data_IF_236991909255
#
_entry.id   IF_236991909255
#
_cell.length_a   1.000
_cell.length_b   1.000
_cell.length_c   1.000
_cell.angle_alpha   90.00
_cell.angle_beta   90.00
_cell.angle_gamma   90.00
#
_symmetry.space_group_name_H-M   'P 1'
#
loop_
_entity.id
_entity.type
_entity.pdbx_description
1 polymer ?
#
# COMPACT_ATOMS: atom_id res chain seq x y z
N UNK A 1 6.66 -1.06 -27.45
CA UNK A 1 6.62 -0.47 -26.39
C UNK A 1 7.95 0.39 -25.77
N UNK A 2 6.69 2.06 -25.47
CA UNK A 2 7.78 3.07 -25.55
C UNK A 2 8.47 2.76 -24.36
N UNK A 3 10.00 3.42 -24.48
CA UNK A 3 10.86 3.17 -23.64
C UNK A 3 10.36 4.18 -22.17
N UNK A 4 10.34 3.73 -21.56
CA UNK A 4 9.63 4.87 -19.92
C UNK A 4 11.20 5.45 -19.87
N UNK A 5 10.51 6.89 -20.53
CA UNK A 5 10.81 7.76 -20.22
C UNK A 5 11.88 8.33 -18.44
N UNK A 6 12.42 8.65 -18.46
CA UNK A 6 12.99 9.12 -16.72
C UNK A 6 12.23 10.39 -16.67
N UNK A 7 10.82 10.58 -16.04
CA UNK A 7 10.17 11.74 -16.17
C UNK A 7 10.60 12.30 -14.91
N UNK A 8 10.60 13.49 -14.41
CA UNK A 8 10.85 14.34 -12.66
C UNK A 8 9.37 13.74 -11.84
N UNK A 9 9.67 13.81 -10.73
CA UNK A 9 8.63 13.69 -10.07
C UNK A 9 7.62 15.12 -10.00
N UNK A 10 8.25 15.93 -10.29
CA UNK A 10 7.24 16.95 -10.43
C UNK A 10 6.34 16.52 -11.71
N UNK A 11 6.72 16.40 -12.43
CA UNK A 11 5.95 15.62 -14.10
C UNK A 11 5.08 14.70 -13.29
N UNK A 12 5.77 13.67 -12.78
CA UNK A 12 4.81 12.51 -12.53
C UNK A 12 4.11 12.73 -11.32
N UNK A 13 3.90 13.80 -10.52
CA UNK A 13 3.09 14.07 -9.55
C UNK A 13 1.71 14.68 -9.85
N UNK A 14 1.84 15.26 -11.30
CA UNK A 14 0.95 15.89 -12.51
C UNK A 14 0.37 14.54 -13.62
N UNK A 15 1.00 14.07 -13.72
CA UNK A 15 0.79 13.31 -15.47
C UNK A 15 1.06 11.82 -15.37
N UNK A 16 1.11 11.45 -14.28
CA UNK A 16 1.20 10.05 -13.72
C UNK A 16 -0.08 9.20 -13.37
N UNK A 17 -0.12 7.86 -13.95
CA UNK A 17 -1.04 7.44 -14.19
C UNK A 17 -2.58 8.08 -15.06
N UNK A 18 -2.73 9.14 -15.90
CA UNK A 18 -3.49 9.79 -16.69
C UNK A 18 -2.95 9.27 -18.00
N UNK A 19 -2.82 8.46 -18.48
CA UNK A 19 -2.43 7.63 -19.66
C UNK A 19 -3.35 7.65 -20.81
N UNK A 20 -5.13 7.79 -20.40
CA UNK A 20 -6.22 7.45 -21.10
C UNK A 20 -6.85 8.78 -21.40
N UNK A 21 -6.29 9.57 -21.54
CA UNK A 21 -7.12 10.61 -22.17
C UNK A 21 -7.81 10.72 -23.06
N UNK A 22 -8.01 9.57 -24.62
CA UNK A 22 -8.73 9.24 -25.06
C UNK A 22 -10.24 9.36 -24.62
N UNK A 23 -9.92 8.36 -23.68
CA UNK A 23 -11.73 8.01 -22.95
C UNK A 23 -12.21 9.30 -22.32
N UNK A 24 -11.26 10.13 -21.98
CA UNK A 24 -12.17 11.62 -21.48
C UNK A 24 -12.03 12.66 -22.39
N UNK A 25 -12.07 12.49 -23.57
CA UNK A 25 -12.24 13.33 -24.61
C UNK A 25 -11.09 14.94 -24.54
N UNK A 26 -9.58 14.26 -23.86
CA UNK A 26 -8.47 14.61 -23.70
C UNK A 26 -8.51 15.86 -23.18
N UNK A 27 -9.33 15.68 -22.02
CA UNK A 27 -9.84 16.64 -20.78
C UNK A 27 -7.90 16.39 -20.15
N UNK A 28 -8.05 17.65 -19.61
CA UNK A 28 -6.51 17.62 -18.88
C UNK A 28 -6.45 17.07 -17.42
N UNK A 29 -7.77 16.92 -16.91
CA UNK A 29 -7.82 16.31 -15.56
C UNK A 29 -8.92 15.07 -16.01
N UNK A 30 -8.52 14.15 -15.07
CA UNK A 30 -9.68 12.95 -15.17
C UNK A 30 -11.31 13.35 -14.67
N UNK A 31 -11.94 13.25 -15.41
CA UNK A 31 -13.30 13.76 -15.31
C UNK A 31 -14.00 12.44 -13.35
N UNK A 32 -14.85 13.35 -13.06
CA UNK A 32 -15.15 12.67 -11.69
C UNK A 32 -16.75 11.61 -12.50
N UNK A 33 -16.02 10.72 -12.45
CA UNK A 33 -16.83 9.14 -12.88
C UNK A 33 -18.08 8.88 -11.41
N UNK A 34 -19.29 9.28 -11.62
CA UNK A 34 -20.38 8.41 -10.68
C UNK A 34 -21.05 7.75 -11.14
N UNK A 35 -21.07 6.91 -12.03
CA UNK A 35 -21.73 6.02 -12.56
C UNK A 35 -21.26 4.54 -11.33
N UNK A 36 -22.18 4.22 -11.14
CA UNK A 36 -22.45 3.14 -9.97
C UNK A 36 -22.14 1.75 -10.93
N UNK A 37 -22.77 1.45 -12.64
CA UNK A 37 -22.56 0.43 -13.01
C UNK A 37 -21.81 0.69 -14.67
N UNK A 38 -21.35 0.23 -15.28
CA UNK A 38 -21.15 0.09 -16.75
C UNK A 38 -21.39 -0.36 -17.81
N UNK A 39 -22.47 0.09 -19.05
CA UNK A 39 -22.55 -0.96 -19.79
C UNK A 39 -21.41 -1.05 -21.05
N UNK A 40 -22.04 -2.97 -21.48
CA UNK A 40 -21.04 -3.04 -22.96
C UNK A 40 -22.04 -3.30 -23.71
N UNK A 41 -21.36 -3.35 -25.38
CA UNK A 41 -22.24 -3.84 -26.38
C UNK A 41 -22.69 -5.24 -26.20
N UNK A 42 -21.93 -6.02 -25.71
CA UNK A 42 -22.22 -7.25 -25.98
C UNK A 42 -22.10 -8.17 -24.56
N UNK A 43 -22.77 -9.06 -24.22
CA UNK A 43 -22.58 -10.08 -22.88
C UNK A 43 -21.04 -10.90 -22.93
N UNK A 44 -20.31 -11.14 -24.09
CA UNK A 44 -19.33 -11.36 -24.05
C UNK A 44 -17.93 -10.71 -23.77
N UNK A 45 -17.80 -9.48 -24.10
CA UNK A 45 -17.50 -8.46 -23.52
C UNK A 45 -17.48 -7.85 -21.99
N UNK A 46 -18.74 -8.20 -21.76
CA UNK A 46 -19.38 -7.87 -20.09
C UNK A 46 -18.25 -8.73 -19.35
N UNK A 47 -18.96 -10.27 -20.10
CA UNK A 47 -18.29 -11.51 -19.22
C UNK A 47 -16.89 -11.73 -18.68
N UNK A 48 -15.84 -11.42 -20.35
CA UNK A 48 -14.45 -11.55 -19.94
C UNK A 48 -14.46 -10.44 -18.82
N UNK A 49 -14.33 -8.70 -18.67
CA UNK A 49 -14.28 -7.44 -17.69
C UNK A 49 -14.46 -8.70 -16.36
N UNK A 50 -15.71 -9.23 -15.84
CA UNK A 50 -16.27 -9.49 -14.73
C UNK A 50 -15.41 -10.75 -14.54
N UNK A 51 -14.69 -11.38 -15.15
CA UNK A 51 -13.71 -12.52 -14.83
C UNK A 51 -12.36 -11.64 -14.67
N UNK A 52 -12.17 -10.54 -15.13
CA UNK A 52 -10.74 -10.02 -14.95
C UNK A 52 -9.59 -10.54 -16.17
N UNK A 53 -10.07 -10.91 -17.58
CA UNK A 53 -9.37 -11.53 -18.45
C UNK A 53 -9.82 -10.35 -19.47
N UNK A 54 -10.21 -8.96 -19.28
CA UNK A 54 -10.51 -8.17 -20.04
C UNK A 54 -10.48 -6.66 -19.30
N UNK A 55 -9.47 -5.50 -19.70
CA UNK A 55 -9.84 -4.08 -19.06
C UNK A 55 -10.75 -3.78 -18.75
N UNK A 56 -11.99 -3.07 -18.04
CA UNK A 56 -12.58 -2.32 -17.98
C UNK A 56 -13.02 -2.30 -16.68
N UNK A 57 -14.75 -1.56 -16.42
CA UNK A 57 -15.65 -1.51 -15.34
C UNK A 57 -16.56 -2.03 -15.34
N UNK A 58 -16.88 -2.73 -14.47
CA UNK A 58 -18.40 -3.75 -14.35
C UNK A 58 -19.41 -2.88 -13.19
N UNK A 59 -18.75 -2.56 -12.09
CA UNK A 59 -19.02 -1.93 -10.92
C UNK A 59 -18.38 -0.91 -10.29
N UNK A 60 -19.28 0.12 -9.31
CA UNK A 60 -17.96 1.40 -9.15
C UNK A 60 -17.77 0.89 -8.11
N UNK A 61 -17.95 -0.32 -6.60
CA UNK A 61 -17.81 -1.06 -5.47
C UNK A 61 -16.42 -1.75 -5.91
N UNK A 62 -16.27 -2.28 -6.95
CA UNK A 62 -15.44 -2.74 -7.34
C UNK A 62 -14.03 -2.24 -8.11
N UNK A 63 -14.10 -1.51 -9.09
CA UNK A 63 -13.58 -0.92 -10.14
C UNK A 63 -14.14 0.85 -10.62
N UNK A 64 -13.22 1.53 -10.20
CA UNK A 64 -14.38 3.20 -10.81
C UNK A 64 -13.20 3.80 -11.73
N UNK A 65 -13.52 4.41 -12.92
CA UNK A 65 -11.88 5.21 -14.01
C UNK A 65 -11.65 6.12 -12.89
N UNK A 66 -12.48 6.91 -12.07
CA UNK A 66 -11.62 8.32 -11.42
C UNK A 66 -11.13 7.30 -10.24
N UNK A 67 -11.04 6.91 -9.17
CA UNK A 67 -10.60 5.37 -8.33
C UNK A 67 -9.46 5.06 -9.10
N UNK A 68 -9.08 4.64 -10.43
CA UNK A 68 -8.17 3.82 -10.95
C UNK A 68 -7.15 4.84 -11.11
N UNK A 69 -7.74 6.22 -11.34
CA UNK A 69 -6.47 7.22 -12.01
C UNK A 69 -6.40 7.19 -10.95
N UNK A 70 -6.68 7.65 -9.62
CA UNK A 70 -6.03 7.59 -8.47
C UNK A 70 -4.47 7.00 -7.75
N UNK A 71 -5.19 5.40 -7.98
CA UNK A 71 -4.42 4.37 -7.48
C UNK A 71 -3.43 4.80 -8.29
N UNK A 72 -3.19 4.59 -10.02
CA UNK A 72 -2.69 4.79 -10.78
C UNK A 72 -1.17 5.75 -10.42
N UNK A 73 -2.00 6.68 -10.11
CA UNK A 73 -1.00 8.22 -10.33
C UNK A 73 0.13 7.44 -8.21
N UNK A 74 -0.84 7.02 -7.64
CA UNK A 74 0.35 6.31 -6.17
C UNK A 74 0.88 5.51 -6.46
N UNK A 75 0.44 4.32 -7.74
CA UNK A 75 1.31 3.32 -8.07
C UNK A 75 2.54 4.14 -8.75
N UNK A 76 2.47 5.26 -9.44
CA UNK A 76 3.69 5.65 -10.06
C UNK A 76 4.82 5.98 -9.40
N UNK A 77 3.91 7.22 -8.47
CA UNK A 77 4.77 7.94 -7.22
C UNK A 77 5.55 6.78 -6.72
N UNK A 78 4.81 5.78 -6.38
CA UNK A 78 5.68 5.14 -4.95
C UNK A 78 6.74 3.80 -6.20
N UNK A 79 6.16 4.16 -7.16
CA UNK A 79 6.96 2.99 -7.81
C UNK A 79 6.53 1.86 -7.53
N UNK A 80 5.66 1.30 -6.98
CA UNK A 80 4.75 0.27 -7.15
C UNK A 80 4.70 -0.69 -8.74
N UNK A 81 3.93 -1.95 -8.49
CA UNK A 81 3.70 -3.16 -9.62
C UNK A 81 2.30 -3.10 -9.54
N UNK A 82 1.26 -2.52 -8.38
CA UNK A 82 0.02 -1.67 -8.16
C UNK A 82 -0.50 -1.35 -7.63
N UNK A 83 -1.61 -1.00 -6.60
CA UNK A 83 -1.75 -0.18 -6.02
C UNK A 83 -3.44 -0.06 -5.38
N UNK A 84 -4.45 -0.08 -4.92
CA UNK A 84 -5.48 -0.09 -4.25
C UNK A 84 -5.79 1.03 -2.93
N UNK A 85 -7.24 1.88 -3.18
CA UNK A 85 -7.37 2.83 -1.87
C UNK A 85 -8.48 2.58 -1.75
N UNK A 86 -8.67 3.16 -0.03
CA UNK A 86 -9.77 2.58 0.83
C UNK A 86 -9.97 4.17 1.20
N UNK A 87 -10.97 3.86 2.09
CA UNK A 87 -12.08 5.01 2.30
C UNK A 87 -11.13 5.77 3.39
N UNK A 88 -10.19 5.10 4.04
CA UNK A 88 -9.56 5.85 5.30
C UNK A 88 -8.12 5.32 5.37
N UNK A 89 -6.82 5.81 5.58
CA UNK A 89 -5.92 5.08 6.28
C UNK A 89 -5.82 3.79 6.85
N UNK A 90 -7.05 3.99 8.34
CA UNK A 90 -7.32 2.64 8.89
C UNK A 90 -7.80 1.92 8.40
N UNK A 91 -8.64 2.08 6.78
CA UNK A 91 -8.85 0.81 6.33
C UNK A 91 -7.77 0.54 5.58
N UNK A 92 -6.64 0.77 4.78
CA UNK A 92 -5.83 0.72 4.12
C UNK A 92 -4.83 -0.20 5.60
N UNK A 93 -4.54 0.08 6.65
CA UNK A 93 -3.92 -0.65 7.61
C UNK A 93 -4.55 -2.01 7.83
N UNK A 94 -5.96 -1.99 8.19
CA UNK A 94 -6.36 -3.31 8.60
C UNK A 94 -6.64 -4.33 7.84
N UNK A 95 -6.93 -3.60 6.24
CA UNK A 95 -7.22 -4.60 5.31
C UNK A 95 -5.46 -5.53 5.30
N UNK A 96 -4.73 -4.48 4.91
CA UNK A 96 -3.16 -5.06 4.59
C UNK A 96 -3.07 -6.26 5.59
N UNK A 97 -3.23 -6.17 7.17
CA UNK A 97 -2.91 -6.69 7.75
C UNK A 97 -4.27 -7.92 8.16
N UNK A 98 -5.34 -7.94 7.56
CA UNK A 98 -5.73 -8.86 7.93
C UNK A 98 -5.61 -9.83 6.87
N UNK A 99 -5.43 -9.34 5.22
CA UNK A 99 -5.10 -10.41 4.28
C UNK A 99 -3.64 -10.82 4.69
N UNK A 100 -2.72 -10.11 5.24
CA UNK A 100 -1.14 -11.28 5.15
C UNK A 100 -1.64 -12.14 6.45
N UNK A 101 -2.22 -11.59 7.44
CA UNK A 101 -2.01 -12.75 9.02
C UNK A 101 -3.08 -13.61 9.19
N UNK A 102 -2.62 -14.29 9.95
CA UNK A 102 -3.77 -15.87 9.99
C UNK A 102 -3.52 -15.97 11.34
N UNK A 103 -4.45 -16.24 12.22
CA UNK A 103 -4.13 -17.41 13.61
C UNK A 103 -3.17 -17.88 13.57
N UNK A 104 -1.90 -17.82 14.52
CA UNK A 104 -1.10 -18.23 14.87
C UNK A 104 0.10 -17.67 14.51
N UNK A 105 0.09 -16.67 13.56
CA UNK A 105 1.76 -15.65 12.56
C UNK A 105 1.47 -14.62 14.12
N UNK A 106 2.52 -14.46 13.63
CA UNK A 106 3.61 -13.42 14.35
C UNK A 106 3.80 -12.17 13.50
N UNK A 107 3.57 -10.39 14.28
CA UNK A 107 4.04 -9.81 13.19
C UNK A 107 5.06 -8.67 14.56
N UNK A 108 5.60 -8.50 13.78
CA UNK A 108 7.02 -7.34 14.85
C UNK A 108 6.89 -6.23 14.06
N UNK A 109 6.55 -4.69 15.44
CA UNK A 109 6.33 -3.63 15.13
C UNK A 109 6.94 -3.10 16.08
N UNK A 110 7.03 -1.62 15.82
CA UNK A 110 7.89 0.06 16.68
C UNK A 110 6.85 0.24 17.83
N UNK A 111 6.70 0.46 18.62
CA UNK A 111 6.16 1.64 20.16
C UNK A 111 5.32 2.46 19.14
N UNK A 112 6.16 3.16 19.14
CA UNK A 112 5.88 4.50 18.69
C UNK A 112 5.01 4.95 16.68
N UNK A 113 4.01 4.34 16.66
CA UNK A 113 3.03 3.61 15.64
C UNK A 113 1.70 4.76 15.78
N UNK A 114 0.88 5.50 14.66
CA UNK A 114 -0.23 5.77 14.42
C UNK A 114 -1.17 5.19 15.76
N UNK A 115 -1.63 6.06 16.21
CA UNK A 115 -2.63 5.81 18.11
C UNK A 115 -3.42 4.29 17.32
N UNK A 116 -4.25 4.88 16.33
CA UNK A 116 -5.21 3.72 16.08
C UNK A 116 -4.43 2.52 15.20
N UNK A 117 -3.44 2.32 15.06
CA UNK A 117 -2.41 1.25 14.32
C UNK A 117 -1.96 0.54 15.48
N UNK A 118 -2.10 1.50 16.75
CA UNK A 118 -1.87 0.80 18.05
C UNK A 118 -2.48 -0.11 18.52
N UNK A 119 -3.70 0.57 18.56
CA UNK A 119 -5.18 -0.03 18.80
C UNK A 119 -5.35 -1.68 18.19
N UNK A 120 -4.69 -1.63 17.01
CA UNK A 120 -5.05 -2.61 16.22
C UNK A 120 -4.04 -3.49 16.83
N UNK A 121 -3.17 -3.70 16.70
CA UNK A 121 -1.78 -4.24 17.70
C UNK A 121 -2.00 -4.79 18.75
N UNK A 122 -2.78 -4.02 19.95
CA UNK A 122 -2.72 -4.22 21.34
C UNK A 122 -4.18 -4.89 21.89
N UNK A 123 -5.07 -4.98 20.95
CA UNK A 123 -6.72 -5.05 21.39
C UNK A 123 -7.33 -5.97 19.91
N UNK A 124 -7.19 -5.50 18.81
CA UNK A 124 -7.52 -6.52 18.09
C UNK A 124 -6.72 -7.46 17.11
N UNK A 125 -5.91 -7.80 17.21
CA UNK A 125 -4.71 -8.62 16.94
C UNK A 125 -4.49 -9.59 17.53
N UNK A 126 -4.36 -9.56 18.94
CA UNK A 126 -4.10 -10.51 19.73
C UNK A 126 -5.65 -11.53 20.36
N UNK A 127 -6.75 -10.81 20.38
CA UNK A 127 -7.78 -11.62 20.09
C UNK A 127 -8.04 -12.63 19.03
N UNK A 128 -7.64 -12.60 18.04
CA UNK A 128 -7.35 -13.24 17.03
C UNK A 128 -6.26 -14.67 16.84
N UNK A 129 -5.38 -14.70 17.65
CA UNK A 129 -4.49 -15.80 18.04
C UNK A 129 -2.97 -15.01 16.82
N UNK A 130 -3.27 -13.99 17.15
CA UNK A 130 -1.88 -13.30 16.33
C UNK A 130 -0.87 -12.84 17.52
N UNK A 131 0.21 -13.18 17.40
CA UNK A 131 1.34 -12.42 18.35
C UNK A 131 2.36 -11.38 17.91
N UNK A 132 1.98 -10.09 18.76
CA UNK A 132 2.49 -9.07 18.38
C UNK A 132 3.77 -8.48 18.98
N UNK A 133 4.61 -7.87 18.60
CA UNK A 133 6.08 -7.58 19.52
C UNK A 133 6.56 -6.48 19.04
N UNK A 134 5.97 -5.36 20.09
CA UNK A 134 6.08 -4.37 19.70
C UNK A 134 7.92 -3.64 20.20
N UNK A 135 8.54 -3.19 19.72
CA UNK A 135 9.96 -2.82 20.14
C UNK A 135 10.53 -1.39 20.17
N UNK A 136 11.07 -1.08 20.91
CA UNK A 136 11.66 0.23 21.39
C UNK A 136 11.57 0.81 19.69
N UNK A 137 11.28 1.95 19.50
CA UNK A 137 10.96 2.65 18.30
C UNK A 137 13.05 2.95 18.36
N UNK A 138 14.07 2.79 17.44
CA UNK A 138 15.13 2.98 17.05
C UNK A 138 16.38 2.06 18.02
N UNK A 139 15.95 1.21 18.54
CA UNK A 139 16.52 0.26 19.00
C UNK A 139 16.54 -1.25 17.66
N UNK A 140 17.75 -1.11 17.02
CA UNK A 140 17.73 -1.40 16.11
C UNK A 140 18.10 -3.06 16.54
N UNK A 141 18.72 -3.45 17.73
CA UNK A 141 19.52 -4.83 18.27
C UNK A 141 17.86 -5.60 18.73
N UNK A 142 16.86 -4.55 19.56
CA UNK A 142 15.76 -5.54 19.99
C UNK A 142 15.27 -5.91 18.39
N UNK A 143 15.06 -4.96 17.63
CA UNK A 143 13.83 -5.20 16.15
C UNK A 143 14.77 -6.25 15.80
N UNK A 144 15.84 -6.20 15.76
CA UNK A 144 16.53 -7.15 14.72
C UNK A 144 16.56 -8.63 15.42
N UNK A 145 17.07 -8.99 17.14
CA UNK A 145 16.16 -10.18 17.66
C UNK A 145 14.87 -10.20 17.71
N UNK A 146 14.02 -9.39 17.22
CA UNK A 146 12.40 -10.03 17.72
C UNK A 146 12.33 -10.58 16.10
N UNK A 147 12.76 -10.28 14.96
CA UNK A 147 12.53 -10.55 13.41
C UNK A 147 13.33 -11.92 13.61
N UNK A 148 14.28 -11.73 13.79
CA UNK A 148 15.11 -13.23 14.22
C UNK A 148 14.60 -14.65 14.99
N UNK A 149 13.26 -14.22 15.46
CA UNK A 149 12.76 -15.48 16.35
C UNK A 149 11.90 -16.00 15.24
N UNK A 150 11.12 -15.18 14.10
CA UNK A 150 10.57 -15.13 12.66
C UNK A 150 9.10 -14.83 13.02
N UNK A 151 9.33 -13.72 12.25
CA UNK A 151 7.64 -13.09 11.97
C UNK A 151 7.23 -13.57 10.60
N UNK A 152 5.48 -12.96 10.26
CA UNK A 152 4.76 -13.13 9.38
C UNK A 152 4.99 -11.59 8.17
N UNK A 153 4.94 -10.69 9.44
CA UNK A 153 4.86 -9.25 8.90
C UNK A 153 5.50 -8.60 10.01
N UNK A 154 6.85 -7.81 9.22
CA UNK A 154 7.15 -6.51 9.80
C UNK A 154 6.74 -5.33 9.38
N UNK A 155 5.77 -4.51 10.63
CA UNK A 155 5.48 -3.20 10.05
C UNK A 155 6.08 -2.12 10.60
N UNK A 156 6.14 -1.28 9.86
CA UNK A 156 7.16 0.19 10.25
C UNK A 156 6.26 0.98 9.66
N UNK A 157 6.30 2.09 10.33
CA UNK A 157 5.57 3.84 10.61
C UNK A 157 7.34 4.85 10.18
N UNK A 158 7.43 5.47 9.36
CA UNK A 158 8.48 5.98 9.20
C UNK A 158 8.29 7.53 8.26
N UNK A 159 8.65 8.48 8.88
CA UNK A 159 8.48 8.97 10.24
C UNK A 159 7.47 8.31 11.14
N UNK A 160 7.46 8.82 12.29
CA UNK A 160 6.29 8.25 13.27
C UNK A 160 5.55 9.29 13.62
N UNK A 161 4.14 9.00 13.97
CA UNK A 161 3.59 9.63 14.45
C UNK A 161 3.18 9.43 15.87
N UNK A 162 3.01 10.56 17.14
CA UNK A 162 3.58 11.94 16.77
C UNK A 162 5.23 11.99 17.54
N UNK A 163 6.16 11.65 17.36
CA UNK A 163 7.72 11.72 17.70
C UNK A 163 8.39 11.97 16.63
N UNK A 164 8.19 11.83 14.92
CA UNK A 164 8.43 12.42 14.06
C UNK A 164 10.41 11.09 13.57
N UNK A 165 10.45 10.21 14.66
CA UNK A 165 11.18 9.20 14.95
C UNK A 165 11.62 8.57 13.42
N UNK A 166 12.90 8.56 12.82
CA UNK A 166 13.13 7.70 11.34
C UNK A 166 13.24 6.16 11.56
N UNK A 167 13.18 5.84 11.05
CA UNK A 167 13.45 4.24 10.85
C UNK A 167 14.60 3.83 9.67
N UNK A 168 15.70 3.00 9.68
CA UNK A 168 15.98 2.67 8.92
C UNK A 168 15.99 1.82 7.94
N UNK A 169 14.64 1.51 7.28
CA UNK A 169 13.84 1.22 6.37
C UNK A 169 14.77 -0.53 5.53
N UNK A 170 15.74 0.30 5.12
CA UNK A 170 16.84 -1.07 4.38
C UNK A 170 17.14 -1.80 5.22
N UNK A 171 17.88 -1.55 6.28
CA UNK A 171 18.24 -2.62 7.44
C UNK A 171 17.49 -3.34 7.62
N UNK A 172 15.92 -3.10 8.36
CA UNK A 172 15.46 -3.92 8.70
C UNK A 172 14.25 -4.61 7.71
N UNK A 173 14.31 -4.28 6.19
CA UNK A 173 13.86 -4.67 5.28
C UNK A 173 14.57 -6.08 4.90
N UNK A 174 16.26 -6.24 5.32
CA UNK A 174 17.15 -6.90 5.18
C UNK A 174 16.84 -8.03 6.26
N UNK A 175 16.66 -7.43 7.49
CA UNK A 175 17.15 -8.77 8.18
C UNK A 175 15.54 -9.57 7.93
N UNK A 176 14.02 -8.98 7.78
CA UNK A 176 12.93 -9.06 7.72
C UNK A 176 13.25 -10.35 6.63
N UNK A 177 13.66 -10.63 5.21
CA UNK A 177 14.15 -10.83 4.16
C UNK A 177 14.53 -12.55 4.87
N UNK A 178 15.54 -12.44 5.59
CA UNK A 178 15.91 -13.82 6.13
C UNK A 178 15.04 -14.51 6.45
N UNK A 179 13.79 -13.62 7.11
CA UNK A 179 12.97 -15.15 8.10
C UNK A 179 12.02 -15.38 7.19
N UNK A 180 11.92 -14.81 5.92
CA UNK A 180 10.36 -14.27 4.92
C UNK A 180 9.82 -13.47 5.39
N UNK A 181 9.54 -12.65 6.12
CA UNK A 181 8.71 -12.05 6.47
C UNK A 181 8.29 -10.70 5.54
N UNK A 182 6.96 -10.56 5.23
CA UNK A 182 6.49 -9.43 4.46
C UNK A 182 6.78 -8.24 5.41
N UNK A 183 7.33 -7.23 4.28
CA UNK A 183 7.17 -5.41 4.93
C UNK A 183 6.40 -4.55 4.81
N UNK A 184 6.13 -3.97 5.38
CA UNK A 184 5.20 -3.32 5.23
C UNK A 184 5.67 -1.95 5.91
N UNK A 185 5.36 -1.00 5.29
CA UNK A 185 5.81 0.47 5.83
C UNK A 185 4.83 1.56 5.86
N UNK A 186 3.98 2.22 6.46
CA UNK A 186 2.99 3.69 6.44
C UNK A 186 4.00 4.57 6.28
N UNK A 187 4.30 5.20 5.17
CA UNK A 187 5.24 6.08 4.60
C UNK A 187 4.17 7.42 4.36
N UNK A 188 2.59 7.23 5.35
CA UNK A 188 2.36 8.54 5.38
C UNK A 188 2.40 9.79 5.21
N UNK A 189 3.64 10.50 6.39
CA UNK A 189 4.41 11.30 6.76
C UNK A 189 5.33 11.74 6.04
N UNK A 190 6.05 10.72 5.01
CA UNK A 190 6.99 11.09 4.40
C UNK A 190 6.54 11.43 2.90
N UNK A 191 5.51 10.62 2.57
CA UNK A 191 5.13 10.67 1.34
C UNK A 191 6.05 10.13 -0.04
N UNK A 192 5.58 9.79 -1.09
CA UNK A 192 6.89 9.08 -2.23
C UNK A 192 7.13 10.40 -2.37
N UNK A 193 7.36 11.72 -2.24
CA UNK A 193 8.14 12.74 -2.57
C UNK A 193 9.15 12.56 -1.58
N UNK A 194 9.31 12.28 -0.66
CA UNK A 194 10.30 12.65 0.06
C UNK A 194 11.36 10.78 0.32
N UNK A 195 10.50 9.86 0.62
CA UNK A 195 10.37 8.83 0.59
C UNK A 195 9.84 7.25 -0.56
N UNK A 196 10.38 6.57 -0.31
CA UNK A 196 9.78 5.67 -1.18
C UNK A 196 10.49 4.32 -0.65
N UNK A 197 9.63 3.34 0.43
CA UNK A 197 9.87 2.41 1.25
C UNK A 197 9.94 1.21 0.07
N UNK A 198 9.29 1.07 -0.78
CA UNK A 198 9.50 -0.15 -1.75
C UNK A 198 11.09 -0.20 -2.55
N UNK A 199 11.70 1.20 -2.74
CA UNK A 199 13.09 0.74 -3.38
C UNK A 199 14.11 0.66 -1.98
N UNK A 200 13.93 1.04 -0.77
CA UNK A 200 14.12 0.54 0.34
C UNK A 200 14.45 -0.99 0.92
N UNK A 201 13.41 -1.31 -0.04
CA UNK A 201 13.67 -3.27 0.26
C UNK A 201 11.40 -3.81 0.55
N UNK A 202 10.84 -2.27 1.39
CA UNK A 202 9.31 -2.98 1.64
C UNK A 202 8.94 -3.95 0.33
N UNK A 203 7.71 -4.46 0.78
CA UNK A 203 7.02 -5.23 0.04
C UNK A 203 5.71 -4.37 -0.42
N UNK A 204 5.08 -3.55 0.72
CA UNK A 204 4.03 -2.93 1.06
C UNK A 204 4.30 -1.59 1.50
N UNK A 205 3.80 -0.34 0.50
CA UNK A 205 3.89 1.10 1.41
C UNK A 205 2.33 1.51 1.53
#
# INVERSE_FOLDING_TARGET
MLEKKHIGQSTQSIWGGEQEHELYERSTQVPVVHSVSFAYEDIDTWHKVALGEAEGHIYSRNTNPTVRAFEDKVKELEGAEAATSFSSGMAAISNTLATFLKPGDRLVSIKDSYGGTNVIFNEFLPPLNIDVSLCETGNYEQIESEIAKGCKVLYLETPTNPTIKITDIKRLSAAAKKVGALVVVDNTFATPINQRPLELGADIT
#
